data_IF_216539715498
#
_entry.id   IF_216539715498
#
_cell.length_a   1.000
_cell.length_b   1.000
_cell.length_c   1.000
_cell.angle_alpha   90.00
_cell.angle_beta   90.00
_cell.angle_gamma   90.00
#
_symmetry.space_group_name_H-M   'P 1'
#
loop_
_entity.id
_entity.type
_entity.pdbx_description
1 polymer ?
#
# COMPACT_ATOMS: atom_id res chain seq x y z
N UNK A 1 17.69 -23.05 -2.03
CA UNK A 1 17.86 -21.30 -1.72
C UNK A 1 18.55 -20.45 -2.77
N UNK A 2 19.82 -21.52 -3.21
CA UNK A 2 20.22 -20.60 -4.39
C UNK A 2 19.82 -20.15 -5.61
N UNK A 3 18.87 -21.51 -6.15
CA UNK A 3 17.98 -20.89 -6.85
C UNK A 3 17.09 -19.98 -6.83
N UNK A 4 16.61 -19.64 -5.81
CA UNK A 4 15.68 -18.49 -5.68
C UNK A 4 16.29 -17.21 -5.71
N UNK A 5 17.43 -17.09 -4.71
CA UNK A 5 18.16 -15.80 -4.96
C UNK A 5 18.81 -15.70 -6.26
N UNK A 6 19.76 -16.47 -7.81
CA UNK A 6 19.82 -16.53 -8.77
C UNK A 6 18.45 -16.26 -9.97
N UNK A 7 17.32 -16.39 -9.37
CA UNK A 7 15.84 -15.69 -9.93
C UNK A 7 16.03 -14.49 -9.55
N UNK A 8 15.85 -13.81 -7.80
CA UNK A 8 15.47 -12.70 -7.62
C UNK A 8 16.22 -11.66 -8.07
N UNK A 9 17.60 -11.92 -8.91
CA UNK A 9 18.76 -11.18 -9.24
C UNK A 9 18.71 -11.10 -10.48
N UNK A 10 17.91 -12.36 -11.28
CA UNK A 10 17.50 -12.15 -12.63
C UNK A 10 17.42 -11.15 -13.40
N UNK A 11 17.66 -10.87 -14.36
CA UNK A 11 16.63 -9.49 -14.91
C UNK A 11 15.13 -8.99 -15.51
N UNK A 12 14.70 -10.53 -15.37
CA UNK A 12 13.15 -9.66 -15.26
C UNK A 12 12.59 -9.33 -13.69
N UNK A 13 12.96 -9.96 -12.94
CA UNK A 13 12.98 -9.88 -11.56
C UNK A 13 13.54 -8.68 -10.75
N UNK A 14 14.84 -8.55 -11.01
CA UNK A 14 15.67 -7.46 -10.49
C UNK A 14 14.64 -6.05 -10.43
N UNK A 15 14.03 -5.83 -10.86
CA UNK A 15 13.36 -4.06 -11.03
C UNK A 15 12.72 -4.39 -9.77
N UNK A 16 11.74 -5.57 -9.88
CA UNK A 16 10.83 -5.51 -8.79
C UNK A 16 10.97 -6.27 -7.29
N UNK A 17 12.67 -6.99 -7.56
CA UNK A 17 13.34 -6.67 -6.02
C UNK A 17 13.74 -5.65 -5.80
N UNK A 18 14.42 -4.80 -6.68
CA UNK A 18 14.71 -3.54 -5.67
C UNK A 18 13.63 -2.43 -5.40
N UNK A 19 12.28 -2.68 -5.87
CA UNK A 19 11.59 -2.00 -5.66
C UNK A 19 10.77 -2.91 -4.19
N UNK A 20 11.27 -3.94 -3.70
CA UNK A 20 10.63 -4.30 -2.27
C UNK A 20 11.98 -3.80 -1.44
N UNK A 21 13.29 -3.60 -1.74
CA UNK A 21 13.79 -2.70 -0.80
C UNK A 21 13.80 -1.28 -0.29
N UNK A 22 12.92 -0.57 -0.63
CA UNK A 22 12.29 0.77 -0.08
C UNK A 22 11.41 0.33 1.28
N UNK A 23 10.40 -0.64 0.59
CA UNK A 23 9.16 -1.68 1.41
C UNK A 23 9.88 -1.55 2.85
N UNK A 24 10.83 -2.70 2.36
CA UNK A 24 11.80 -3.45 3.63
C UNK A 24 12.24 -2.11 4.76
N UNK A 25 12.71 -1.17 4.06
CA UNK A 25 13.65 -0.52 5.15
C UNK A 25 12.55 0.75 5.88
N UNK A 26 11.49 1.17 4.60
CA UNK A 26 10.11 1.67 5.44
C UNK A 26 10.09 0.84 7.00
N UNK A 27 9.08 0.37 6.44
CA UNK A 27 9.04 -1.32 8.06
C UNK A 27 10.19 -1.06 8.98
N UNK A 28 11.73 -1.46 8.59
CA UNK A 28 12.37 -1.12 9.60
C UNK A 28 13.09 -0.23 10.40
N UNK A 29 12.47 1.05 9.61
CA UNK A 29 12.42 2.03 10.35
C UNK A 29 11.51 2.73 10.87
N UNK A 30 10.04 1.90 11.12
CA UNK A 30 8.71 2.16 11.52
C UNK A 30 8.92 1.44 13.00
N UNK A 31 9.53 0.43 12.96
CA UNK A 31 9.68 -0.62 13.60
C UNK A 31 10.41 -0.14 14.86
N UNK A 32 11.72 0.68 14.43
CA UNK A 32 12.55 1.40 15.31
C UNK A 32 12.02 2.46 15.70
N UNK A 33 11.03 3.16 15.40
CA UNK A 33 10.22 4.41 15.26
C UNK A 33 10.73 5.86 14.97
N UNK A 34 11.70 5.51 14.24
CA UNK A 34 12.18 6.61 13.36
C UNK A 34 11.47 7.17 12.58
N UNK A 35 10.41 6.72 11.79
CA UNK A 35 9.57 7.09 11.33
C UNK A 35 7.98 7.53 11.57
N UNK A 36 7.59 8.96 11.60
CA UNK A 36 6.51 9.00 12.35
C UNK A 36 5.02 8.71 11.51
N UNK A 37 4.13 8.25 11.61
CA UNK A 37 3.21 7.51 11.12
C UNK A 37 2.82 9.04 10.32
N UNK A 38 2.46 10.53 10.93
CA UNK A 38 2.19 11.15 10.00
C UNK A 38 2.65 11.25 8.73
N UNK A 39 4.25 11.14 8.93
CA UNK A 39 4.89 11.71 7.37
C UNK A 39 4.32 10.94 5.88
N UNK A 40 3.77 9.99 6.21
CA UNK A 40 3.26 8.95 5.35
C UNK A 40 1.75 8.55 5.27
N UNK A 41 1.13 9.50 6.30
CA UNK A 41 -0.25 9.87 6.50
C UNK A 41 -0.38 10.86 5.18
N UNK A 42 -1.08 10.19 4.48
CA UNK A 42 -1.51 11.38 2.96
C UNK A 42 -3.37 11.21 3.47
N UNK A 43 -3.15 12.13 4.25
CA UNK A 43 -4.36 12.74 4.75
C UNK A 43 -5.53 12.85 3.98
N UNK A 44 -6.30 11.77 3.28
CA UNK A 44 -7.24 11.98 2.03
C UNK A 44 -8.59 12.74 2.24
N UNK A 45 -8.86 12.90 3.93
CA UNK A 45 -9.50 13.98 3.83
C UNK A 45 -9.19 15.40 3.63
N UNK A 46 -9.79 15.32 2.31
CA UNK A 46 -9.41 16.67 2.26
C UNK A 46 -10.29 18.10 2.81
N UNK A 47 -9.64 18.60 3.69
CA UNK A 47 -10.33 19.31 4.60
C UNK A 47 -8.95 20.27 4.67
N UNK A 48 -8.75 21.18 4.12
CA UNK A 48 -7.89 22.59 3.86
C UNK A 48 -6.39 23.13 3.38
N UNK A 49 -6.99 23.41 2.37
CA UNK A 49 -6.22 24.82 1.69
C UNK A 49 -4.45 24.81 1.33
N UNK A 50 -4.22 23.58 1.89
CA UNK A 50 -2.93 23.85 0.90
C UNK A 50 -2.78 23.24 -0.88
N UNK A 51 -1.48 24.30 -0.89
CA UNK A 51 -1.28 24.42 -2.82
C UNK A 51 -1.51 23.14 -3.26
N UNK A 52 -2.83 22.64 -4.64
CA UNK A 52 -2.21 21.84 -5.33
C UNK A 52 -0.65 22.04 -5.83
N UNK A 53 -0.44 20.66 -5.48
CA UNK A 53 1.15 20.11 -6.03
C UNK A 53 0.50 19.10 -6.92
N UNK A 54 -0.07 19.66 -8.53
CA UNK A 54 -0.32 18.97 -9.03
C UNK A 54 0.85 17.86 -10.25
N UNK A 55 1.16 17.26 -9.26
CA UNK A 55 2.26 16.04 -9.35
C UNK A 55 1.68 14.63 -10.06
N UNK A 56 1.66 14.63 -11.08
CA UNK A 56 0.58 13.16 -11.51
C UNK A 56 0.83 11.69 -11.27
N UNK A 57 1.80 11.78 -10.41
CA UNK A 57 1.89 10.62 -9.08
C UNK A 57 1.06 10.50 -8.03
N UNK A 58 0.84 11.54 -7.59
CA UNK A 58 -0.78 11.87 -6.69
C UNK A 58 -1.78 11.27 -7.16
N UNK A 59 -2.27 12.12 -8.16
CA UNK A 59 -3.63 11.52 -9.50
C UNK A 59 -3.28 9.81 -9.32
N UNK A 60 -2.44 9.39 -9.75
CA UNK A 60 -2.23 7.73 -9.87
C UNK A 60 -2.23 6.97 -8.44
N UNK A 61 -1.58 7.46 -7.75
CA UNK A 61 -1.91 6.92 -6.41
C UNK A 61 -3.07 6.98 -5.82
N UNK A 62 -3.86 8.03 -6.15
CA UNK A 62 -5.51 8.17 -5.61
C UNK A 62 -6.51 7.26 -6.28
N UNK A 63 -6.37 7.33 -7.87
CA UNK A 63 -6.82 6.23 -8.86
C UNK A 63 -6.11 4.61 -8.51
N UNK A 64 -5.49 4.44 -8.15
CA UNK A 64 -4.72 3.01 -7.40
C UNK A 64 -5.75 2.37 -6.42
N UNK A 65 -5.50 3.58 -5.56
CA UNK A 65 -6.33 3.18 -4.13
C UNK A 65 -7.90 3.05 -4.20
N UNK A 66 -8.33 3.61 -5.29
CA UNK A 66 -9.72 3.52 -5.62
C UNK A 66 -9.84 2.14 -6.49
N UNK A 67 -8.98 1.89 -6.86
CA UNK A 67 -9.30 0.64 -7.47
C UNK A 67 -9.00 -0.46 -6.41
N UNK A 68 -8.42 -0.44 -5.64
CA UNK A 68 -8.09 -1.51 -4.11
C UNK A 68 -9.18 -1.07 -2.99
N UNK A 69 -10.05 -0.24 -3.51
CA UNK A 69 -11.43 -0.06 -2.67
C UNK A 69 -10.06 0.58 -1.23
N UNK A 70 -9.24 0.83 -0.56
CA UNK A 70 -8.78 0.68 0.45
C UNK A 70 -8.70 2.50 0.97
N UNK A 71 -9.25 3.25 0.88
CA UNK A 71 -9.36 4.85 0.83
C UNK A 71 -9.27 4.67 3.00
N UNK A 72 -9.60 3.86 3.26
CA UNK A 72 -9.95 3.72 4.93
C UNK A 72 -8.28 3.48 5.41
N UNK A 73 -7.22 2.81 4.64
CA UNK A 73 -6.31 1.92 5.19
C UNK A 73 -5.32 3.16 4.63
N UNK A 74 -4.10 3.32 5.51
CA UNK A 74 -3.24 3.85 5.48
C UNK A 74 -2.28 3.54 3.65
N UNK A 75 -2.02 4.38 2.98
CA UNK A 75 -1.32 4.15 1.51
C UNK A 75 -0.04 3.31 1.45
N UNK A 76 0.77 3.39 2.78
CA UNK A 76 1.94 2.34 2.87
C UNK A 76 1.99 0.95 2.87
N UNK A 77 0.49 0.96 3.95
CA UNK A 77 0.07 -0.79 4.13
C UNK A 77 -0.43 -1.51 2.88
N UNK A 78 -1.19 -0.75 2.17
CA UNK A 78 -1.46 -1.03 0.75
C UNK A 78 -0.35 -1.48 -0.13
N UNK A 79 0.56 -0.44 -0.41
CA UNK A 79 1.40 -0.62 -1.69
C UNK A 79 2.69 -1.43 -0.73
N UNK A 80 2.76 -1.64 0.30
CA UNK A 80 4.10 -2.73 0.89
C UNK A 80 3.14 -4.19 0.40
N UNK A 81 1.37 -4.16 1.00
CA UNK A 81 1.20 -5.53 0.65
C UNK A 81 1.27 -5.84 -1.01
N UNK A 82 0.56 -5.00 -1.49
CA UNK A 82 0.87 -4.74 -2.95
C UNK A 82 2.23 -5.64 -3.72
N UNK A 83 3.27 -4.60 -3.54
CA UNK A 83 4.80 -4.98 -3.85
C UNK A 83 4.70 -6.13 -3.23
N UNK A 84 5.02 -6.88 -1.91
CA UNK A 84 4.86 -8.24 -1.83
C UNK A 84 4.19 -8.93 -2.74
N UNK A 85 3.65 -8.59 -2.74
CA UNK A 85 2.29 -9.94 -3.50
C UNK A 85 2.69 -9.86 -4.77
N UNK A 86 3.04 -8.77 -5.26
CA UNK A 86 3.58 -8.33 -7.12
C UNK A 86 5.16 -9.42 -7.41
N UNK A 87 5.68 -8.85 -5.85
CA UNK A 87 7.30 -9.64 -6.01
C UNK A 87 6.80 -11.38 -6.06
N UNK A 88 6.15 -11.87 -5.27
CA UNK A 88 5.75 -13.45 -4.97
C UNK A 88 5.19 -14.12 -5.86
N UNK A 89 4.03 -13.16 -6.79
CA UNK A 89 3.57 -13.71 -7.91
C UNK A 89 4.29 -14.01 -9.44
N UNK A 90 5.06 -12.58 -9.31
CA UNK A 90 6.21 -12.60 -10.45
C UNK A 90 7.31 -13.72 -10.01
N UNK A 91 7.93 -14.27 -8.79
CA UNK A 91 8.27 -14.86 -8.76
C UNK A 91 8.29 -16.65 -8.70
N UNK A 92 7.24 -16.56 -8.54
CA UNK A 92 6.21 -18.04 -8.47
C UNK A 92 6.06 -18.63 -10.29
N UNK A 93 5.55 -17.32 -10.61
CA UNK A 93 5.36 -17.14 -11.70
C UNK A 93 6.83 -17.29 -13.09
N UNK A 94 7.52 -16.70 -12.98
CA UNK A 94 8.85 -17.25 -13.59
C UNK A 94 9.09 -18.39 -12.84
N UNK A 95 9.41 -19.12 -11.84
CA UNK A 95 9.93 -20.09 -11.54
C UNK A 95 9.27 -21.49 -12.42
N UNK A 96 7.48 -21.16 -12.93
CA UNK A 96 6.69 -22.09 -13.39
C UNK A 96 6.67 -22.05 -14.68
N UNK A 97 6.67 -20.66 -16.04
CA UNK A 97 6.58 -20.39 -16.74
C UNK A 97 7.91 -20.30 -17.50
N UNK A 98 8.72 -19.84 -16.46
CA UNK A 98 9.78 -18.98 -17.63
C UNK A 98 10.93 -19.62 -16.72
N UNK A 99 11.10 -21.06 -16.70
CA UNK A 99 12.77 -22.05 -16.23
C UNK A 99 14.01 -21.79 -17.04
N UNK A 100 13.50 -21.13 -18.51
CA UNK A 100 14.42 -20.91 -19.33
C UNK A 100 15.57 -19.74 -18.54
N UNK A 101 14.46 -18.69 -17.81
CA UNK A 101 14.99 -17.17 -17.97
C UNK A 101 15.01 -16.40 -18.96
N UNK A 102 14.32 -16.48 -19.62
CA UNK A 102 14.33 -15.44 -21.16
C UNK A 102 13.72 -14.59 -20.79
N UNK A 103 13.83 -13.14 -20.63
CA UNK A 103 13.84 -12.13 -20.29
C UNK A 103 12.27 -11.86 -20.94
N UNK A 104 11.71 -11.79 -22.21
CA UNK A 104 10.57 -11.58 -22.54
C UNK A 104 9.12 -12.17 -22.33
N UNK A 105 9.66 -13.26 -21.49
CA UNK A 105 8.68 -14.06 -21.30
C UNK A 105 8.85 -13.77 -19.48
N UNK A 106 9.92 -13.41 -18.99
CA UNK A 106 9.74 -13.10 -17.46
C UNK A 106 9.06 -11.79 -17.90
N UNK A 107 8.83 -10.73 -18.72
CA UNK A 107 8.33 -9.36 -18.75
C UNK A 107 6.68 -10.09 -19.07
N UNK A 108 6.52 -10.79 -19.67
CA UNK A 108 5.05 -11.49 -19.59
C UNK A 108 4.45 -11.65 -18.01
N UNK A 109 5.08 -12.76 -17.35
CA UNK A 109 4.76 -12.95 -16.86
C UNK A 109 4.87 -12.23 -15.31
N UNK A 110 5.69 -10.84 -15.40
CA UNK A 110 5.53 -9.81 -14.71
C UNK A 110 4.29 -9.11 -14.55
N UNK A 111 3.74 -9.16 -16.04
CA UNK A 111 2.72 -8.20 -16.09
C UNK A 111 1.20 -8.86 -15.63
N UNK A 112 1.47 -10.09 -15.92
CA UNK A 112 0.39 -11.52 -15.23
C UNK A 112 0.44 -11.34 -13.80
N UNK A 113 1.09 -11.25 -13.22
CA UNK A 113 1.57 -11.10 -11.57
C UNK A 113 1.02 -9.98 -11.26
N UNK A 114 1.50 -8.83 -12.07
CA UNK A 114 0.40 -7.29 -11.54
C UNK A 114 -0.87 -7.33 -11.54
N UNK A 115 -1.63 -7.71 -12.57
CA UNK A 115 -2.83 -8.62 -12.16
C UNK A 115 -3.27 -9.15 -11.39
N UNK A 116 -2.66 -10.39 -10.80
CA UNK A 116 -2.98 -11.51 -9.89
C UNK A 116 -2.52 -10.66 -8.66
N UNK A 117 -1.80 -9.88 -8.46
CA UNK A 117 -1.09 -9.36 -7.21
C UNK A 117 -2.32 -7.86 -6.45
N UNK A 118 -2.65 -7.01 -7.28
CA UNK A 118 -4.16 -6.27 -7.60
C UNK A 118 -5.07 -7.44 -6.49
N UNK A 119 -5.53 -8.32 -7.86
CA UNK A 119 -6.73 -8.83 -6.87
C UNK A 119 -6.43 -9.36 -5.58
N UNK A 120 -5.06 -10.02 -5.50
CA UNK A 120 -4.76 -10.89 -3.85
C UNK A 120 -4.78 -9.85 -3.21
N UNK A 121 -4.91 -8.63 -3.48
CA UNK A 121 -4.25 -7.12 -2.45
C UNK A 121 -5.84 -6.11 -1.93
N UNK A 122 -6.80 -6.56 -3.32
CA UNK A 122 -7.54 -6.34 -3.25
C UNK A 122 -8.55 -7.13 -1.79
N UNK A 123 -8.60 -8.53 -1.65
CA UNK A 123 -8.97 -9.32 -0.98
C UNK A 123 -8.17 -9.40 0.69
N UNK A 124 -6.74 -9.26 0.20
CA UNK A 124 -6.14 -9.31 1.59
C UNK A 124 -6.24 -7.75 2.49
N UNK A 125 -6.91 -6.20 2.04
CA UNK A 125 -7.17 -5.68 2.59
C UNK A 125 -7.93 -5.69 2.81
N UNK A 126 -9.23 -5.79 2.22
CA UNK A 126 -10.71 -5.67 2.64
C UNK A 126 -11.34 -6.37 3.99
N UNK A 127 -10.17 -7.18 4.44
CA UNK A 127 -10.40 -7.54 6.05
C UNK A 127 -9.77 -6.79 7.40
N UNK A 128 -9.10 -5.95 6.72
CA UNK A 128 -8.60 -4.58 7.40
C UNK A 128 -9.14 -3.24 7.69
N UNK A 129 -10.05 -3.31 6.71
CA UNK A 129 -10.63 -2.13 7.02
C UNK A 129 -11.64 -1.55 8.32
N UNK A 130 -12.57 -2.94 8.61
CA UNK A 130 -13.09 -2.72 9.93
C UNK A 130 -12.27 -2.43 11.03
N UNK A 131 -11.12 -2.95 10.87
CA UNK A 131 -10.15 -2.65 12.05
C UNK A 131 -9.88 -1.12 12.41
N UNK A 132 -9.92 -0.58 11.10
CA UNK A 132 -9.34 0.27 10.70
C UNK A 132 -9.86 1.44 11.40
N UNK A 133 -11.36 1.36 11.01
CA UNK A 133 -12.55 2.07 11.57
C UNK A 133 -12.71 2.21 12.53
N UNK A 134 -12.44 0.83 13.55
CA UNK A 134 -12.82 0.93 14.77
C UNK A 134 -11.74 2.03 15.55
N UNK A 135 -10.17 2.13 14.87
CA UNK A 135 -9.10 3.15 15.43
C UNK A 135 -9.39 4.13 15.19
N UNK A 136 -9.88 4.68 13.71
CA UNK A 136 -10.54 5.77 13.61
C UNK A 136 -11.75 6.50 14.72
N UNK A 137 -12.94 5.49 14.73
CA UNK A 137 -14.04 5.86 15.59
C UNK A 137 -13.79 6.13 16.80
N UNK A 138 -12.26 6.30 17.32
CA UNK A 138 -12.59 6.60 18.80
C UNK A 138 -12.97 7.39 19.32
N UNK A 139 -13.68 7.48 20.20
CA UNK A 139 -14.69 9.11 20.78
C UNK A 139 -13.65 9.75 21.30
N UNK A 140 -12.31 9.70 21.53
CA UNK A 140 -11.52 10.74 22.03
C UNK A 140 -11.29 11.89 20.58
N UNK A 141 -11.52 11.49 19.57
CA UNK A 141 -11.35 12.13 17.78
C UNK A 141 -12.26 12.59 18.24
N UNK A 142 -13.48 13.11 18.30
CA UNK A 142 -14.81 13.35 18.45
C UNK A 142 -14.21 15.02 18.73
N UNK A 143 -14.89 15.88 17.32
CA UNK A 143 -15.18 17.06 17.02
C UNK A 143 -15.10 18.19 18.23
N UNK A 144 -14.07 18.86 18.55
CA UNK A 144 -14.05 19.59 19.72
C UNK A 144 -14.92 20.42 20.58
N UNK A 145 -15.48 19.87 22.03
CA UNK A 145 -16.20 20.32 22.27
C UNK A 145 -16.35 21.65 23.00
N UNK A 146 -15.33 22.32 22.34
CA UNK A 146 -14.93 23.82 22.42
C UNK A 146 -15.65 24.53 21.47
N UNK A 147 -16.93 25.32 22.20
CA UNK A 147 -17.68 26.25 21.07
C UNK A 147 -19.22 25.25 20.99
N UNK A 148 -19.71 24.21 21.56
CA UNK A 148 -20.63 23.65 20.95
C UNK A 148 -21.81 24.46 22.59
N UNK A 149 -22.84 24.89 21.90
CA UNK A 149 -23.56 25.62 22.75
C UNK A 149 -24.92 24.44 22.69
N UNK A 150 -24.60 23.84 24.42
CA UNK A 150 -25.69 22.91 24.45
C UNK A 150 -27.46 23.86 25.12
N UNK A 151 -27.78 23.23 24.67
CA UNK A 151 -29.59 24.04 25.46
C UNK A 151 -29.77 22.84 26.84
N UNK A 152 -29.83 23.44 27.63
CA UNK A 152 -30.32 22.92 28.88
C UNK A 152 -31.64 23.04 29.06
N UNK A 153 -32.43 21.60 29.13
CA UNK A 153 -33.92 21.18 29.49
C UNK A 153 -33.63 20.76 30.62
N UNK A 154 -34.55 21.93 31.47
CA UNK A 154 -35.12 21.30 32.88
C UNK A 154 -36.40 20.84 33.09
N UNK A 155 -36.42 19.35 33.47
CA UNK A 155 -37.41 18.73 34.01
C UNK A 155 -38.82 19.76 34.42
#
# INVERSE_FOLDING_TARGET
VKEIWELAISPPMLPLTILLVPVALFWLLSIIGAVDHDLFGVDMDGHDGSPHHDHPVFEWIHGSLRILNAREIPVMIVLSVLIIFLWGCAMLGNLWFNPAGTGWRGGLVSVGALFTAVVITRFAVSPLKPLFRLVQDDPETGPPVVGRTGTVRTA
#
